data_IF_429346856292
#
_entry.id   IF_429346856292
#
_cell.length_a   1.000
_cell.length_b   1.000
_cell.length_c   1.000
_cell.angle_alpha   90.00
_cell.angle_beta   90.00
_cell.angle_gamma   90.00
#
_symmetry.space_group_name_H-M   'P 1'
#
loop_
_entity.id
_entity.type
_entity.pdbx_description
1 polymer ?
#
# COMPACT_ATOMS: atom_id res chain seq x y z
N UNK A 1 31.36 13.41 -14.07
CA UNK A 1 29.78 13.89 -14.15
C UNK A 1 28.74 13.40 -14.99
N UNK A 2 28.09 12.51 -15.25
CA UNK A 2 27.39 11.84 -16.16
C UNK A 2 26.16 13.20 -16.41
N UNK A 3 26.67 13.16 -18.16
CA UNK A 3 25.50 14.02 -18.79
C UNK A 3 24.01 13.91 -18.98
N UNK A 4 22.65 14.80 -17.92
CA UNK A 4 22.09 14.62 -18.11
C UNK A 4 21.39 15.00 -18.89
N UNK A 5 20.99 13.93 -19.84
CA UNK A 5 20.40 14.38 -21.34
C UNK A 5 18.96 15.33 -21.33
N UNK A 6 19.75 16.76 -21.80
CA UNK A 6 18.93 17.44 -21.94
C UNK A 6 18.07 17.49 -22.25
N UNK A 7 16.74 17.45 -21.76
CA UNK A 7 15.43 17.01 -22.31
C UNK A 7 14.96 17.93 -23.42
N UNK A 8 15.36 17.89 -24.25
CA UNK A 8 14.63 18.99 -25.66
C UNK A 8 13.28 19.11 -25.91
N UNK A 9 12.47 19.75 -25.16
CA UNK A 9 11.14 20.16 -24.55
C UNK A 9 10.68 20.81 -26.45
N UNK A 10 10.42 20.49 -27.67
CA UNK A 10 9.93 21.23 -28.39
C UNK A 10 8.71 21.56 -28.19
N UNK A 11 8.07 22.78 -27.96
CA UNK A 11 6.32 23.20 -28.17
C UNK A 11 6.00 22.90 -29.84
N UNK A 12 5.11 22.70 -29.69
CA UNK A 12 4.70 22.90 -30.91
C UNK A 12 3.86 23.95 -30.82
N UNK A 13 3.25 24.07 -30.02
CA UNK A 13 2.23 25.38 -30.03
C UNK A 13 2.65 26.52 -28.94
N UNK A 14 3.01 27.86 -29.32
CA UNK A 14 3.61 28.78 -28.57
C UNK A 14 2.64 29.29 -27.51
N UNK A 15 1.51 29.11 -27.53
CA UNK A 15 0.41 29.16 -26.45
C UNK A 15 0.35 28.25 -25.29
N UNK A 16 0.69 27.05 -26.05
CA UNK A 16 0.64 26.46 -24.81
C UNK A 16 2.07 26.67 -23.86
N UNK A 17 3.67 27.22 -24.51
CA UNK A 17 4.33 27.40 -24.04
C UNK A 17 4.13 28.25 -23.03
N UNK A 18 3.71 29.71 -23.32
CA UNK A 18 3.19 30.87 -22.67
C UNK A 18 2.30 30.49 -21.70
N UNK A 19 2.09 29.64 -21.51
CA UNK A 19 0.61 29.34 -20.36
C UNK A 19 1.70 27.86 -19.26
N UNK A 20 2.50 27.59 -20.04
CA UNK A 20 3.39 26.48 -19.08
C UNK A 20 4.32 27.59 -18.21
N UNK A 21 4.75 28.88 -18.97
CA UNK A 21 5.94 29.38 -18.01
C UNK A 21 4.90 30.35 -17.28
N UNK A 22 3.74 30.61 -17.58
CA UNK A 22 3.02 31.34 -16.48
C UNK A 22 2.64 30.61 -15.03
N UNK A 23 2.21 29.26 -15.69
CA UNK A 23 2.01 28.25 -14.65
C UNK A 23 3.48 28.46 -13.67
N UNK A 24 4.76 28.05 -14.25
CA UNK A 24 5.93 27.94 -13.43
C UNK A 24 6.15 28.91 -12.96
N UNK A 25 6.01 30.17 -13.37
CA UNK A 25 6.39 31.53 -12.95
C UNK A 25 5.08 31.83 -11.59
N UNK A 26 3.96 31.29 -11.45
CA UNK A 26 2.70 31.38 -10.28
C UNK A 26 3.47 30.24 -9.55
N UNK A 27 4.18 29.29 -9.80
CA UNK A 27 4.29 28.21 -8.84
C UNK A 27 6.06 28.50 -8.21
N UNK A 28 7.10 29.94 -8.66
CA UNK A 28 7.68 30.18 -8.07
C UNK A 28 9.34 29.61 -8.95
N UNK A 29 8.99 28.24 -9.87
CA UNK A 29 10.20 27.57 -10.25
C UNK A 29 10.26 27.87 -11.89
N UNK A 30 11.61 27.37 -12.11
CA UNK A 30 11.83 27.53 -13.58
C UNK A 30 10.48 26.65 -14.33
N UNK A 31 10.59 26.82 -15.78
CA UNK A 31 9.77 26.32 -16.49
C UNK A 31 10.24 24.64 -16.88
N UNK A 32 11.42 24.68 -16.93
CA UNK A 32 12.38 23.40 -16.68
C UNK A 32 11.90 22.30 -15.56
N UNK A 33 11.72 22.69 -14.48
CA UNK A 33 11.79 22.14 -12.98
C UNK A 33 10.16 22.07 -13.09
N UNK A 34 9.28 22.57 -13.47
CA UNK A 34 7.47 22.55 -13.67
C UNK A 34 6.93 21.92 -14.23
N UNK A 35 7.69 21.22 -15.40
CA UNK A 35 7.50 19.72 -15.94
C UNK A 35 8.56 18.82 -15.86
N UNK A 36 9.14 18.87 -15.10
CA UNK A 36 9.90 17.79 -14.67
C UNK A 36 8.77 17.32 -13.25
N UNK A 37 8.83 18.23 -12.63
CA UNK A 37 7.68 17.72 -11.24
C UNK A 37 6.25 17.23 -11.56
N UNK A 38 5.50 18.06 -13.00
CA UNK A 38 4.34 17.46 -13.74
C UNK A 38 4.71 16.32 -14.07
N UNK A 39 5.52 16.07 -14.68
CA UNK A 39 5.99 14.70 -15.02
C UNK A 39 6.01 13.49 -13.91
N UNK A 40 6.62 14.00 -13.30
CA UNK A 40 7.34 12.82 -12.13
C UNK A 40 5.30 12.76 -11.18
N UNK A 41 5.06 13.66 -10.99
CA UNK A 41 3.71 13.71 -10.21
C UNK A 41 2.55 12.71 -11.32
N UNK A 42 2.48 13.01 -12.48
CA UNK A 42 1.65 12.50 -13.10
C UNK A 42 2.37 11.04 -13.70
N UNK A 43 3.46 10.56 -13.13
CA UNK A 43 4.31 9.66 -13.76
C UNK A 43 3.96 8.41 -12.17
N UNK A 44 3.93 8.99 -11.02
CA UNK A 44 3.23 8.38 -9.87
C UNK A 44 1.81 8.70 -9.47
N UNK A 45 1.03 9.06 -9.76
CA UNK A 45 -0.16 9.46 -9.14
C UNK A 45 -1.04 8.28 -9.75
N UNK A 46 -0.62 7.28 -10.24
CA UNK A 46 -1.31 5.41 -10.37
C UNK A 46 -0.87 4.68 -8.50
N UNK A 47 0.56 5.23 -8.63
CA UNK A 47 0.95 4.52 -7.29
C UNK A 47 0.41 5.05 -5.77
N UNK A 48 0.21 6.32 -5.90
CA UNK A 48 -0.23 7.04 -4.79
C UNK A 48 -1.35 6.64 -4.71
N UNK A 49 -2.47 6.46 -5.57
CA UNK A 49 -3.61 6.31 -5.70
C UNK A 49 -3.56 4.64 -4.86
N UNK A 50 -3.23 3.60 -5.62
CA UNK A 50 -3.27 2.10 -5.06
C UNK A 50 -2.59 2.62 -3.41
N UNK A 51 -1.83 3.11 -3.17
CA UNK A 51 -1.48 2.85 -1.97
C UNK A 51 -2.26 3.46 -0.75
N UNK A 52 -2.77 4.49 -1.07
CA UNK A 52 -3.91 5.11 -0.05
C UNK A 52 -5.25 4.06 -0.65
N UNK A 53 -5.86 3.71 -1.32
CA UNK A 53 -6.45 2.68 -1.70
C UNK A 53 -6.39 1.27 -0.78
N UNK A 54 -4.84 0.71 -0.75
CA UNK A 54 -4.46 -0.03 0.15
C UNK A 54 -4.65 -0.27 1.21
N UNK A 55 -4.30 1.29 2.07
CA UNK A 55 -3.96 1.47 3.34
C UNK A 55 -5.45 1.83 3.90
N UNK A 56 -6.59 2.00 2.81
CA UNK A 56 -7.97 2.51 3.65
C UNK A 56 -8.88 0.64 3.48
N UNK A 57 -8.06 -0.39 2.85
CA UNK A 57 -8.62 -1.65 2.55
C UNK A 57 -8.28 -2.51 4.15
N UNK A 58 -6.38 -1.51 4.16
CA UNK A 58 -5.92 -2.57 5.47
C UNK A 58 -6.68 -2.02 6.67
N UNK A 59 -6.57 -0.49 7.00
CA UNK A 59 -7.60 -0.35 7.97
C UNK A 59 -9.11 -0.48 7.81
N UNK A 60 -9.96 -0.86 7.17
CA UNK A 60 -11.46 -1.72 6.91
C UNK A 60 -11.46 -2.53 7.31
N UNK A 61 -10.26 -3.93 7.03
CA UNK A 61 -10.12 -5.33 7.61
C UNK A 61 -9.32 -5.21 9.40
N UNK A 62 -8.80 -4.66 8.85
CA UNK A 62 -8.45 -4.17 10.32
C UNK A 62 -9.41 -4.32 11.53
N UNK A 63 -10.22 -2.81 10.90
CA UNK A 63 -11.44 -2.45 12.27
C UNK A 63 -12.54 -4.03 11.82
N UNK A 64 -12.95 -4.54 10.95
CA UNK A 64 -13.45 -5.99 10.75
C UNK A 64 -13.10 -6.71 12.15
N UNK A 65 -12.00 -7.23 12.15
CA UNK A 65 -11.09 -7.78 13.16
C UNK A 65 -11.29 -7.56 14.13
N UNK A 66 -10.84 -6.50 14.44
CA UNK A 66 -11.12 -5.80 16.01
C UNK A 66 -12.46 -5.31 16.40
N UNK A 67 -13.62 -5.88 15.40
CA UNK A 67 -14.92 -5.62 16.27
C UNK A 67 -15.60 -7.06 16.06
N UNK A 68 -14.96 -8.02 15.77
CA UNK A 68 -15.28 -9.50 15.90
C UNK A 68 -14.75 -9.19 17.43
N UNK A 69 -15.90 -9.53 18.47
CA UNK A 69 -15.86 -10.01 20.03
C UNK A 69 -15.02 -11.01 20.15
N UNK A 70 -13.35 -11.02 20.78
CA UNK A 70 -12.75 -12.43 20.64
C UNK A 70 -13.75 -13.69 21.69
N UNK A 71 -14.38 -14.32 20.43
CA UNK A 71 -15.32 -15.57 21.16
C UNK A 71 -13.86 -16.81 21.02
N UNK A 72 -13.16 -15.95 20.72
CA UNK A 72 -11.55 -16.71 20.99
C UNK A 72 -11.13 -17.05 21.73
N UNK A 73 -11.47 -16.50 23.08
CA UNK A 73 -10.94 -17.15 23.94
C UNK A 73 -11.83 -18.37 24.24
N UNK A 74 -11.29 -19.42 24.10
CA UNK A 74 -12.24 -20.22 24.55
C UNK A 74 -12.28 -20.80 25.83
N UNK A 75 -13.25 -21.33 25.98
CA UNK A 75 -14.37 -21.40 27.45
C UNK A 75 -13.38 -22.34 27.94
N UNK A 76 -13.43 -22.48 29.53
CA UNK A 76 -12.53 -23.38 30.20
C UNK A 76 -12.97 -24.94 29.77
N UNK A 77 -14.45 -25.36 29.50
CA UNK A 77 -14.71 -26.32 28.71
C UNK A 77 -14.33 -26.63 27.89
N UNK A 78 -13.74 -25.77 26.41
CA UNK A 78 -13.95 -25.61 25.49
C UNK A 78 -11.84 -25.94 25.65
N UNK A 79 -11.02 -25.47 26.86
CA UNK A 79 -9.98 -26.25 26.85
C UNK A 79 -9.54 -26.96 27.55
N UNK A 80 -10.71 -27.64 28.06
CA UNK A 80 -10.61 -29.40 28.86
C UNK A 80 -10.71 -30.25 28.01
N UNK A 81 -11.77 -29.49 26.89
CA UNK A 81 -12.01 -30.72 25.61
C UNK A 81 -10.82 -30.84 24.79
N UNK A 82 -10.26 -29.80 24.59
CA UNK A 82 -9.14 -29.27 24.08
C UNK A 82 -8.13 -30.66 24.22
N UNK A 83 -7.52 -30.27 25.51
CA UNK A 83 -6.61 -31.04 26.74
C UNK A 83 -6.56 -32.74 26.46
N UNK A 84 -8.14 -33.12 26.91
CA UNK A 84 -8.79 -34.12 26.49
C UNK A 84 -8.44 -34.62 25.20
N UNK A 85 -9.14 -34.24 23.87
CA UNK A 85 -8.26 -34.88 23.00
C UNK A 85 -7.14 -35.17 22.46
N UNK A 86 -6.48 -34.49 22.91
CA UNK A 86 -4.78 -34.08 22.70
C UNK A 86 -4.33 -35.02 23.45
N UNK A 87 -4.54 -35.36 24.86
CA UNK A 87 -4.47 -36.61 25.56
C UNK A 87 -4.46 -37.84 24.60
N UNK A 88 -5.91 -38.12 24.15
CA UNK A 88 -6.55 -39.48 23.69
C UNK A 88 -5.70 -39.71 22.00
N UNK A 89 -4.88 -38.39 21.34
CA UNK A 89 -4.28 -38.21 19.91
C UNK A 89 -2.73 -38.86 20.86
N UNK A 90 -2.28 -38.62 21.54
CA UNK A 90 -1.10 -39.38 22.41
C UNK A 90 -1.37 -40.39 22.53
N UNK A 91 -2.24 -40.85 23.62
CA UNK A 91 -2.28 -42.64 23.78
C UNK A 91 -2.67 -43.45 22.32
N UNK A 92 -3.40 -42.89 21.69
CA UNK A 92 -3.62 -43.45 20.69
C UNK A 92 -2.47 -44.03 19.53
N UNK A 93 -1.30 -42.99 19.46
CA UNK A 93 -0.13 -42.70 18.98
C UNK A 93 0.58 -43.98 19.36
N UNK A 94 1.12 -43.92 20.85
CA UNK A 94 1.46 -45.13 21.79
C UNK A 94 1.25 -46.17 21.46
N UNK A 95 -0.30 -46.92 21.09
CA UNK A 95 -0.60 -48.18 21.18
C UNK A 95 -0.70 -48.33 19.54
N UNK A 96 0.22 -47.45 18.63
CA UNK A 96 0.25 -48.08 17.64
C UNK A 96 1.41 -48.32 16.97
N UNK A 97 2.34 -48.05 18.10
CA UNK A 97 4.43 -48.29 17.61
C UNK A 97 4.17 -49.50 18.50
N UNK A 98 3.95 -50.77 18.46
CA UNK A 98 4.37 -51.68 18.95
C UNK A 98 3.99 -53.11 17.92
#
# INVERSE_FOLDING_TARGET
>A
MSNSKAMSLRFRDPEQQAAIAAAAQQAGVSMQEYILSAAYARATAVEDRFLAAFKDSMDRSGQAFAAEPSSSDPTPDQRAGERQAHEELQAGEQGHAA
#
